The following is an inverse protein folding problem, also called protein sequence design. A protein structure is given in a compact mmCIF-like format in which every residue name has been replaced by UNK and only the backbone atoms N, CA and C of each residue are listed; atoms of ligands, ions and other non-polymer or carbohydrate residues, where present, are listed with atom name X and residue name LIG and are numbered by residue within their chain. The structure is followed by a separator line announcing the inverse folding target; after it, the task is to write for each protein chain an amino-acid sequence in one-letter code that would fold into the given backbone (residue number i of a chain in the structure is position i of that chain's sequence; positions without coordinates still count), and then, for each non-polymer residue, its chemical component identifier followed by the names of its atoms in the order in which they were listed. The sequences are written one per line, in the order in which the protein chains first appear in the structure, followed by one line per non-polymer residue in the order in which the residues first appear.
data_IF_258558761340
#
_entry.id   IF_258558761340
#
_cell.length_a   1.000
_cell.length_b   1.000
_cell.length_c   1.000
_cell.angle_alpha   90.00
_cell.angle_beta   90.00
_cell.angle_gamma   90.00
#
_symmetry.space_group_name_H-M   'P 1'
#
loop_
_entity.id
_entity.type
_entity.pdbx_description
1 polymer ?
#
# COMPACT_ATOMS: atom_id res chain seq x y z
N UNK A 1 14.50 -0.89 -7.39
CA UNK A 1 13.34 -0.01 -7.85
C UNK A 1 12.34 -0.71 -7.45
N UNK A 2 10.73 -0.02 -7.02
CA UNK A 2 9.83 -0.13 -6.71
C UNK A 2 8.76 0.34 -8.20
N UNK A 3 8.61 -0.60 -8.78
CA UNK A 3 7.93 -0.93 -10.47
C UNK A 3 6.32 -0.51 -9.96
N UNK A 4 5.87 0.25 -10.47
CA UNK A 4 4.47 -0.04 -10.53
C UNK A 4 3.53 -0.10 -11.64
N UNK A 5 3.11 -1.35 -11.71
CA UNK A 5 2.25 -2.28 -12.48
C UNK A 5 0.91 -1.11 -13.41
N UNK A 6 0.17 -0.48 -12.36
CA UNK A 6 -1.02 0.39 -12.57
C UNK A 6 -0.90 1.74 -12.24
N UNK A 7 -0.76 2.25 -12.41
CA UNK A 7 -1.07 4.35 -12.02
C UNK A 7 -1.69 5.27 -12.70
N UNK A 8 -2.90 5.28 -11.37
CA UNK A 8 -4.11 6.25 -11.20
C UNK A 8 -4.07 7.78 -10.85
N UNK A 9 -4.78 8.23 -11.33
CA UNK A 9 -5.04 9.73 -10.73
C UNK A 9 -4.05 10.41 -11.31
N UNK A 10 -3.54 11.22 -10.18
CA UNK A 10 -2.04 12.48 -10.50
C UNK A 10 -1.00 11.53 -10.19
N UNK A 11 -0.07 11.64 -11.26
CA UNK A 11 1.20 10.85 -11.79
C UNK A 11 2.11 10.94 -10.03
N UNK A 12 2.50 10.66 -9.98
CA UNK A 12 3.77 9.98 -8.48
C UNK A 12 4.72 10.68 -8.45
N UNK A 13 5.33 11.01 -9.53
CA UNK A 13 6.26 12.24 -9.70
C UNK A 13 5.84 13.52 -9.20
N UNK A 14 4.65 14.02 -9.93
CA UNK A 14 3.76 15.38 -9.21
C UNK A 14 3.59 15.47 -7.51
N UNK A 15 3.33 14.61 -6.88
CA UNK A 15 2.76 14.08 -5.63
C UNK A 15 4.12 14.92 -4.66
N UNK A 16 3.76 15.92 -3.72
CA UNK A 16 5.00 16.45 -3.03
C UNK A 16 5.46 14.92 -1.76
N UNK A 17 6.62 15.08 -1.49
CA UNK A 17 7.41 13.64 -0.55
C UNK A 17 6.57 13.82 0.66
N UNK A 18 5.94 15.51 1.20
CA UNK A 18 5.29 15.23 2.55
C UNK A 18 3.58 14.92 2.24
N UNK A 19 3.24 14.20 1.27
CA UNK A 19 2.27 13.70 1.06
C UNK A 19 1.69 12.69 1.74
N UNK A 20 0.77 12.74 2.19
CA UNK A 20 0.37 11.47 3.14
C UNK A 20 0.50 9.45 2.07
N UNK A 21 0.72 9.09 2.80
CA UNK A 21 0.93 7.43 1.95
C UNK A 21 0.11 6.16 2.81
N UNK A 22 -0.59 5.64 2.01
CA UNK A 22 -0.56 4.33 2.35
C UNK A 22 -0.47 3.25 1.59
N UNK A 23 -0.10 2.02 2.05
CA UNK A 23 0.28 1.06 1.53
C UNK A 23 -0.40 -0.22 2.28
N UNK A 24 -1.50 -0.80 1.23
CA UNK A 24 -2.15 -2.24 1.59
C UNK A 24 -1.62 -2.95 0.98
N UNK A 25 -1.45 -4.64 1.91
CA UNK A 25 -0.51 -5.59 1.25
C UNK A 25 -1.83 -6.67 0.92
N UNK A 26 -2.14 -6.98 -0.07
CA UNK A 26 -2.85 -8.14 -0.34
C UNK A 26 -2.38 -9.41 0.26
N UNK A 27 -3.25 -10.29 0.54
CA UNK A 27 -3.50 -11.84 0.80
C UNK A 27 -2.94 -12.61 -0.51
N UNK A 28 -3.07 -12.18 -1.70
CA UNK A 28 -2.90 -12.93 -2.82
C UNK A 28 -2.67 -12.14 -3.95
N UNK A 29 -2.07 -12.54 -4.80
CA UNK A 29 -1.13 -11.25 -6.05
C UNK A 29 -3.18 -11.30 -6.58
N UNK A 30 -2.36 -10.11 -7.53
CA UNK A 30 -3.96 -9.75 -8.63
C UNK A 30 -3.76 -10.36 -9.66
N UNK A 31 -4.90 -10.83 -9.93
CA UNK A 31 -5.06 -11.82 -11.50
C UNK A 31 -5.01 -10.12 -12.23
N UNK A 32 -5.45 -9.97 -13.36
CA UNK A 32 -5.37 -9.20 -14.42
C UNK A 32 -6.57 -8.96 -14.47
N UNK A 33 -7.67 -9.65 -14.63
CA UNK A 33 -9.02 -9.19 -14.38
C UNK A 33 -9.12 -8.16 -13.24
N UNK A 34 -8.43 -8.79 -11.86
CA UNK A 34 -8.25 -7.77 -11.10
C UNK A 34 -8.18 -6.64 -10.98
N UNK A 35 -6.62 -6.63 -11.29
CA UNK A 35 -6.21 -5.30 -11.81
C UNK A 35 -6.77 -4.55 -12.70
N UNK A 36 -7.84 -4.50 -13.53
CA UNK A 36 -8.63 -3.81 -14.53
C UNK A 36 -9.90 -3.82 -13.48
N UNK A 37 -10.62 -4.21 -12.48
CA UNK A 37 -11.53 -4.04 -11.77
C UNK A 37 -10.96 -3.12 -10.76
N UNK A 38 -9.59 -3.12 -10.00
CA UNK A 38 -9.15 -2.14 -9.13
C UNK A 38 -8.78 -0.86 -9.83
N UNK A 39 -8.08 -0.51 -10.42
CA UNK A 39 -8.35 0.38 -11.55
C UNK A 39 -9.89 1.14 -11.98
N UNK A 40 -10.63 0.39 -12.26
CA UNK A 40 -12.03 1.17 -12.90
C UNK A 40 -12.57 1.88 -11.65
N UNK A 41 -12.27 1.17 -10.10
CA UNK A 41 -13.00 1.26 -9.17
C UNK A 41 -12.44 2.82 -8.55
N UNK A 42 -10.89 2.43 -8.66
CA UNK A 42 -9.47 3.83 -8.48
C UNK A 42 -10.42 5.40 -9.44
N UNK A 43 -10.44 4.81 -10.08
CA UNK A 43 -10.92 6.08 -11.27
C UNK A 43 -11.62 6.96 -10.49
N UNK A 44 -12.96 5.96 -10.03
CA UNK A 44 -14.54 6.45 -9.75
C UNK A 44 -13.56 7.33 -8.56
N UNK A 45 -13.18 6.64 -7.66
CA UNK A 45 -13.05 7.44 -5.84
C UNK A 45 -12.41 8.49 -6.39
N UNK A 46 -10.77 8.47 -6.90
CA UNK A 46 -10.01 9.55 -7.17
C UNK A 46 -10.99 10.88 -7.61
N UNK A 47 -11.61 10.94 -8.45
CA UNK A 47 -12.46 11.42 -9.20
C UNK A 47 -13.39 12.30 -7.76
N UNK A 48 -13.60 11.99 -6.93
CA UNK A 48 -14.61 12.46 -5.95
C UNK A 48 -13.97 12.40 -4.82
N UNK A 49 -13.26 12.06 -4.46
CA UNK A 49 -12.36 12.03 -3.31
C UNK A 49 -11.84 13.66 -2.83
N UNK A 50 -12.61 14.18 -1.50
CA UNK A 50 -12.50 15.44 -1.36
C UNK A 50 -12.05 15.43 0.22
N UNK A 51 -11.24 16.48 0.30
CA UNK A 51 -11.33 16.97 1.80
C UNK A 51 -11.69 18.60 1.83
N UNK A 52 -12.11 19.15 3.04
CA UNK A 52 -12.34 20.00 3.32
C UNK A 52 -13.39 20.67 1.82
N UNK A 53 -13.74 20.31 1.15
CA UNK A 53 -14.82 20.72 -0.34
C UNK A 53 -13.53 20.88 -1.37
N UNK A 54 -12.69 20.86 -1.19
CA UNK A 54 -11.57 20.40 -2.40
C UNK A 54 -11.04 19.34 -2.64
N UNK A 55 -11.45 18.74 -3.97
CA UNK A 55 -10.70 17.64 -4.54
C UNK A 55 -9.38 17.27 -4.11
N UNK A 56 -8.81 16.02 -3.84
CA UNK A 56 -7.65 15.79 -3.15
C UNK A 56 -6.73 15.47 -4.47
N UNK A 57 -5.75 15.74 -4.48
CA UNK A 57 -4.48 15.43 -5.30
C UNK A 57 -4.15 14.05 -4.94
N UNK A 58 -4.58 12.96 -5.20
CA UNK A 58 -4.31 11.96 -5.21
C UNK A 58 -3.71 10.85 -6.17
N UNK A 59 -3.34 10.02 -6.52
CA UNK A 59 -2.45 9.11 -6.75
C UNK A 59 -2.95 7.59 -6.19
N UNK A 60 -2.71 6.90 -6.84
CA UNK A 60 -3.45 5.21 -6.99
C UNK A 60 -2.36 4.40 -7.56
N UNK A 61 -1.54 3.56 -6.82
CA UNK A 61 -0.96 2.07 -7.65
C UNK A 61 -0.96 1.24 -6.98
N UNK A 62 -0.80 0.03 -8.45
CA UNK A 62 -0.87 -0.92 -8.01
C UNK A 62 0.84 -1.70 -8.48
N UNK A 63 1.40 -2.30 -7.49
CA UNK A 63 2.52 -2.20 -7.13
C UNK A 63 3.10 -4.03 -7.08
N UNK A 64 3.47 -4.51 -7.92
CA UNK A 64 4.27 -5.86 -7.72
C UNK A 64 2.43 -6.67 -7.86
N UNK A 65 2.31 -6.76 -8.38
CA UNK A 65 0.52 -7.24 -8.29
C UNK A 65 -0.19 -7.83 -6.61
N UNK A 66 0.76 -7.03 -6.08
CA UNK A 66 0.58 -7.44 -4.55
C UNK A 66 0.28 -6.87 -3.60
N UNK A 67 0.35 -5.27 -4.09
CA UNK A 67 0.21 -3.92 -3.15
C UNK A 67 -0.43 -2.74 -3.73
N UNK A 68 -1.03 -2.20 -2.97
CA UNK A 68 -2.34 -0.98 -3.20
C UNK A 68 -1.67 0.21 -2.34
N UNK A 69 -1.01 0.98 -3.10
CA UNK A 69 -0.68 2.61 -2.45
C UNK A 69 -1.53 3.31 -2.68
N UNK A 70 -1.59 4.53 -2.23
CA UNK A 70 -2.25 5.77 -2.03
C UNK A 70 -1.71 6.46 -1.30
N UNK A 71 -1.78 7.74 -2.20
CA UNK A 71 -1.13 8.58 -1.56
C UNK A 71 -2.15 10.25 -2.42
N UNK A 72 -1.91 10.83 -0.91
CA UNK A 72 -3.12 11.99 -0.48
C UNK A 72 -2.14 13.23 -0.54
N UNK A 73 -2.42 13.94 -1.10
CA UNK A 73 -1.12 15.17 -1.46
C UNK A 73 -2.79 16.34 -1.17
N UNK A 74 -2.67 16.62 -0.15
CA UNK A 74 -3.80 17.94 0.67
C UNK A 74 -2.82 19.29 0.68
N UNK A 75 -1.66 19.18 -0.28
CA UNK A 75 -0.93 20.49 -0.48
C UNK A 75 -1.05 21.75 0.89
N UNK A 76 -0.25 21.11 1.93
CA UNK A 76 -0.11 21.20 2.97
C UNK A 76 -1.39 21.40 4.05
N UNK A 77 -2.59 21.36 3.31
CA UNK A 77 -3.80 21.40 4.49
C UNK A 77 -4.01 20.05 4.98
N UNK A 78 -4.28 20.05 6.20
CA UNK A 78 -4.99 18.89 7.33
C UNK A 78 -5.78 18.34 6.33
N UNK A 79 -5.55 17.11 6.35
CA UNK A 79 -6.35 15.90 5.53
C UNK A 79 -7.83 15.88 6.73
N UNK A 80 -9.09 15.93 6.21
CA UNK A 80 -10.06 15.83 7.17
C UNK A 80 -10.17 14.68 7.27
N UNK A 81 -11.03 14.16 8.85
CA UNK A 81 -11.48 12.85 9.04
C UNK A 81 -12.04 12.11 8.30
N UNK A 82 -13.19 12.79 7.37
CA UNK A 82 -14.36 11.65 6.42
C UNK A 82 -13.39 12.14 5.51
N UNK A 83 -12.73 12.63 4.66
CA UNK A 83 -11.65 11.60 3.60
C UNK A 83 -11.11 10.89 4.04
N UNK A 84 -10.17 10.74 5.13
CA UNK A 84 -9.38 9.28 5.46
C UNK A 84 -10.67 8.13 5.71
N UNK A 85 -12.03 8.64 6.66
CA UNK A 85 -12.95 7.68 6.11
C UNK A 85 -13.47 7.28 4.97
N UNK A 86 -13.01 8.13 4.13
CA UNK A 86 -13.69 7.29 2.79
C UNK A 86 -12.64 7.03 2.00
N UNK A 87 -11.44 6.96 2.43
CA UNK A 87 -10.10 5.73 1.54
C UNK A 87 -10.32 4.59 2.92
N UNK A 88 -10.66 4.70 3.76
CA UNK A 88 -11.08 3.40 4.29
C UNK A 88 -11.86 2.36 3.97
N UNK A 89 -13.07 2.74 3.65
CA UNK A 89 -14.54 2.11 2.98
C UNK A 89 -14.24 1.70 1.52
N UNK A 90 -13.36 2.62 1.19
CA UNK A 90 -12.93 2.48 -0.42
C UNK A 90 -12.29 0.91 -0.17
N UNK A 91 -11.16 0.74 0.63
CA UNK A 91 -10.59 -0.54 0.64
C UNK A 91 -11.37 -1.19 0.76
N UNK A 92 -12.15 -1.17 2.37
CA UNK A 92 -12.86 -2.29 2.03
C UNK A 92 -14.12 -3.19 1.14
N UNK A 93 -14.32 -1.73 0.37
CA UNK A 93 -15.32 -2.42 -0.38
C UNK A 93 -14.64 -3.13 -1.75
N UNK A 94 -12.91 -2.82 -1.69
CA UNK A 94 -12.20 -3.22 -2.34
C UNK A 94 -11.53 -4.96 -2.46
N UNK A 95 -12.11 -5.36 -0.86
CA UNK A 95 -11.56 -6.31 -0.32
C UNK A 95 -13.07 -7.45 -0.89
N UNK A 96 -14.11 -6.83 -0.53
CA UNK A 96 -15.12 -7.61 -0.63
C UNK A 96 -15.39 -7.75 -2.77
N UNK A 97 -15.12 -6.99 -3.11
CA UNK A 97 -15.07 -7.17 -4.58
C UNK A 97 -14.39 -8.06 -5.54
N UNK A 98 -13.08 -7.84 -4.67
CA UNK A 98 -11.58 -8.95 -5.42
C UNK A 98 -12.22 -10.22 -4.34
N UNK A 99 -12.05 -10.48 -3.06
CA UNK A 99 -12.68 -11.24 -2.29
C UNK A 99 -10.91 -11.58 -2.11
N UNK A 100 -9.77 -10.84 -1.36
CA UNK A 100 -8.70 -10.87 -0.65
C UNK A 100 -9.17 -10.07 0.42
N UNK A 101 -8.06 -10.39 0.85
CA UNK A 101 -7.92 -9.43 2.21
C UNK A 101 -6.79 -8.13 1.84
N UNK A 102 -7.32 -7.18 1.83
CA UNK A 102 -6.46 -6.00 2.01
C UNK A 102 -5.89 -4.95 3.00
N UNK A 103 -6.88 -5.28 4.43
CA UNK A 103 -6.48 -4.29 5.12
C UNK A 103 -6.29 -5.34 6.47
N UNK A 104 -5.51 -6.22 6.38
CA UNK A 104 -4.85 -7.35 7.67
C UNK A 104 -3.89 -7.00 8.04
N UNK A 105 -3.73 -5.84 9.39
CA UNK A 105 -2.79 -5.49 9.98
C UNK A 105 -1.65 -6.71 10.54
N UNK A 106 -1.90 -8.02 10.32
CA UNK A 106 -1.44 -9.02 10.81
C UNK A 106 -0.60 -9.54 9.82
N UNK A 107 -0.61 -9.42 8.85
CA UNK A 107 -0.18 -9.58 7.16
C UNK A 107 1.31 -8.92 7.26
N UNK A 108 2.25 -9.21 6.91
CA UNK A 108 3.48 -8.72 6.40
C UNK A 108 4.33 -9.34 5.37
N UNK A 109 4.85 -8.82 4.48
CA UNK A 109 4.98 -9.60 3.08
C UNK A 109 6.65 -9.36 3.05
N UNK A 110 7.11 -10.59 2.22
CA UNK A 110 8.74 -10.53 2.39
C UNK A 110 8.58 -11.11 0.50
N UNK A 111 10.06 -11.14 0.70
CA UNK A 111 10.80 -11.54 -0.98
C UNK A 111 11.18 -12.71 -0.36
N UNK A 112 10.66 -13.60 -1.13
CA UNK A 112 11.85 -15.07 -1.04
C UNK A 112 11.40 -15.75 -2.82
N UNK A 113 12.89 -15.68 -3.26
CA UNK A 113 13.35 -16.89 -4.63
C UNK A 113 12.23 -15.89 -5.75
N UNK A 114 12.29 -14.43 -5.37
CA UNK A 114 11.49 -13.74 -6.77
C UNK A 114 10.29 -13.58 -6.53
N UNK A 115 9.57 -14.05 -5.65
CA UNK A 115 8.36 -14.21 -5.20
C UNK A 115 7.84 -13.47 -3.95
N UNK A 116 7.09 -12.94 -3.25
CA UNK A 116 6.22 -12.03 -2.19
C UNK A 116 5.59 -13.02 -1.95
N UNK A 117 5.97 -13.43 -0.62
CA UNK A 117 4.73 -14.02 0.47
C UNK A 117 4.52 -13.34 1.37
N UNK A 118 3.34 -13.60 1.71
CA UNK A 118 2.78 -13.17 3.08
C UNK A 118 2.46 -14.22 3.99
N UNK A 119 2.84 -13.45 5.05
CA UNK A 119 2.58 -14.40 6.00
C UNK A 119 1.93 -13.26 7.38
N UNK A 120 1.78 -14.20 8.33
CA UNK A 120 1.32 -13.40 9.84
C UNK A 120 2.97 -13.27 10.35
N UNK A 121 2.92 -11.37 11.25
CA UNK A 121 3.69 -11.17 11.87
C UNK A 121 4.60 -12.26 12.39
N UNK A 122 3.75 -12.62 13.50
CA UNK A 122 4.57 -13.78 14.87
C UNK A 122 5.10 -14.64 13.86
N UNK A 123 4.63 -15.05 13.08
CA UNK A 123 5.29 -16.63 12.13
C UNK A 123 6.40 -16.13 11.55
N UNK A 124 6.70 -14.64 11.02
CA UNK A 124 7.91 -14.05 10.56
C UNK A 124 8.74 -13.77 11.29
N UNK A 125 8.36 -13.38 12.76
CA UNK A 125 9.69 -13.12 14.04
C UNK A 125 9.90 -14.76 14.52
N UNK A 126 9.07 -15.48 14.45
CA UNK A 126 9.67 -16.96 14.72
C UNK A 126 10.41 -17.48 13.41
N UNK A 127 10.31 -17.14 12.33
CA UNK A 127 11.11 -17.93 11.36
C UNK A 127 12.65 -17.11 12.04
N UNK A 128 12.88 -15.81 12.06
CA UNK A 128 14.19 -15.12 12.03
C UNK A 128 14.57 -15.71 13.13
N UNK A 129 14.06 -15.28 14.13
CA UNK A 129 14.47 -16.25 15.38
C UNK A 129 14.79 -17.66 15.26
N UNK A 130 14.49 -18.59 14.61
CA UNK A 130 14.94 -19.78 14.11
C UNK A 130 15.83 -19.78 12.95
N UNK A 131 16.13 -18.79 12.19
CA UNK A 131 17.35 -18.13 11.48
C UNK A 131 16.47 -19.43 10.17
N UNK A 132 15.55 -19.62 9.91
CA UNK A 132 14.91 -19.87 8.76
C UNK A 132 14.73 -18.83 7.25
N UNK A 133 14.25 -17.82 8.08
CA UNK A 133 14.61 -16.78 7.34
C UNK A 133 15.75 -15.58 7.43
N UNK A 134 16.65 -15.11 6.79
CA UNK A 134 17.38 -14.23 7.16
C UNK A 134 16.92 -12.72 7.47
N UNK A 135 17.57 -12.02 8.15
CA UNK A 135 17.55 -10.67 8.09
C UNK A 135 18.19 -9.93 6.91
N UNK A 136 18.72 -10.16 6.19
CA UNK A 136 18.81 -9.91 4.84
C UNK A 136 17.44 -9.57 3.77
N UNK A 137 16.71 -10.57 4.10
CA UNK A 137 15.82 -10.60 3.60
C UNK A 137 14.78 -9.07 3.22
N UNK A 138 14.28 -9.22 1.93
CA UNK A 138 13.12 -7.71 2.04
C UNK A 138 11.99 -7.94 2.19
N UNK A 139 11.78 -6.80 3.33
CA UNK A 139 10.01 -6.76 3.42
C UNK A 139 9.97 -5.35 3.26
N UNK A 140 8.71 -5.53 3.27
CA UNK A 140 7.84 -4.48 3.11
C UNK A 140 6.69 -3.74 4.11
N UNK A 141 7.41 -2.45 4.56
CA UNK A 141 6.95 -1.68 5.56
C UNK A 141 5.68 -1.48 5.43
N UNK A 142 4.62 -1.66 5.81
CA UNK A 142 3.22 -1.56 5.96
C UNK A 142 2.64 -0.28 6.98
N UNK A 143 3.73 0.39 7.78
CA UNK A 143 3.75 1.36 8.99
C UNK A 143 3.79 2.65 8.11
N UNK A 144 4.43 2.62 6.52
CA UNK A 144 5.03 4.32 6.34
C UNK A 144 3.44 5.22 6.06
N UNK A 145 3.75 6.18 5.90
CA UNK A 145 2.80 7.71 6.64
C UNK A 145 2.89 8.58 5.50
N UNK A 146 3.84 8.71 4.88
CA UNK A 146 4.46 9.67 3.92
C UNK A 146 4.81 9.12 2.33
N UNK A 147 4.60 9.66 1.50
CA UNK A 147 5.62 9.62 0.04
C UNK A 147 6.85 9.17 0.56
N UNK A 148 7.74 10.12 1.38
CA UNK A 148 9.31 10.52 1.94
C UNK A 148 9.48 8.59 2.44
N UNK A 149 8.71 8.78 3.56
CA UNK A 149 9.06 7.49 3.96
C UNK A 149 8.46 6.24 3.21
N UNK A 150 7.68 6.01 2.33
CA UNK A 150 7.50 5.08 0.55
C UNK A 150 8.99 4.91 -0.07
N UNK A 151 9.43 6.06 -0.43
CA UNK A 151 10.80 6.11 -1.20
C UNK A 151 11.55 5.68 -0.40
N UNK A 152 12.20 5.84 1.38
CA UNK A 152 12.96 5.52 2.01
C UNK A 152 13.22 4.05 2.31
N UNK A 153 11.77 3.93 3.02
CA UNK A 153 11.28 3.06 4.22
C UNK A 153 10.77 1.83 4.12
N UNK A 154 9.75 2.12 2.96
CA UNK A 154 8.95 0.83 2.36
C UNK A 154 9.53 -0.49 1.95
N UNK A 155 9.93 -0.69 1.23
CA UNK A 155 11.03 -1.91 0.99
C UNK A 155 12.25 -1.67 1.31
N UNK A 156 12.75 -3.09 2.24
CA UNK A 156 14.16 -2.63 2.86
C UNK A 156 14.06 -3.94 3.46
N UNK A 157 15.51 -4.29 3.75
CA UNK A 157 15.64 -5.15 4.18
C UNK A 157 15.36 -5.55 5.93
N UNK A 158 15.46 -6.94 6.51
CA UNK A 158 14.75 -7.20 8.09
C UNK A 158 16.08 -6.81 8.97
N UNK A 159 15.96 -5.51 9.24
CA UNK A 159 16.98 -5.56 10.10
C UNK A 159 16.66 -5.66 11.60
N UNK A 160 15.69 -6.42 12.21
CA UNK A 160 15.38 -7.04 13.90
C UNK A 160 14.88 -5.71 14.36
N UNK A 161 14.81 -4.57 14.00
CA UNK A 161 14.97 -3.67 14.98
C UNK A 161 13.51 -3.42 15.36
N UNK A 162 12.53 -3.87 14.78
CA UNK A 162 11.16 -3.65 14.97
C UNK A 162 10.58 -4.75 15.01
N UNK A 163 11.30 -5.98 15.62
CA UNK A 163 10.74 -7.29 15.99
C UNK A 163 10.41 -7.94 17.66
#
# INVERSE_FOLDING_TARGET
MTESTIQVGVPFTEIDNEAKAWVYTSSKDFTKVQQGEIKKHAQVFLASWDSHGKIVKGSFQIIKNRFIAIFADTEGDTMCGRAQDRSVKFMKELEQILGVKLMDRMLVAIQQNDQIVTLPFVELRSKIASKDVSTLTLFYNGLITSKKEFLSDWERPIDGSWL
#
